data_IF_719860343114
#
_entry.id   IF_719860343114
#
_cell.length_a   1.000
_cell.length_b   1.000
_cell.length_c   1.000
_cell.angle_alpha   90.00
_cell.angle_beta   90.00
_cell.angle_gamma   90.00
#
_symmetry.space_group_name_H-M   'P 1'
#
loop_
_entity.id
_entity.type
_entity.pdbx_description
1 polymer ?
#
# COMPACT_ATOMS: atom_id res chain seq x y z
N UNK A 1 9.98 -1.53 -21.02
CA UNK A 1 9.57 -1.50 -19.27
C UNK A 1 10.92 -1.32 -18.39
N UNK A 2 10.98 -0.34 -18.01
CA UNK A 2 11.42 0.07 -16.81
C UNK A 2 11.09 -0.59 -15.56
N UNK A 3 12.50 -1.52 -14.91
CA UNK A 3 12.15 -2.07 -13.94
C UNK A 3 12.29 -0.85 -12.34
N UNK A 4 11.35 -0.73 -11.69
CA UNK A 4 10.87 -0.02 -10.23
C UNK A 4 12.10 -0.66 -9.57
N UNK A 5 13.10 0.36 -8.99
CA UNK A 5 14.10 -0.11 -7.61
C UNK A 5 13.33 0.87 -6.64
N UNK A 6 12.69 0.06 -5.38
CA UNK A 6 11.99 0.84 -4.59
C UNK A 6 13.15 0.63 -3.16
N UNK A 7 13.10 1.33 -2.30
CA UNK A 7 13.65 0.95 -1.01
C UNK A 7 12.46 1.62 0.00
N UNK A 8 11.74 0.84 1.15
CA UNK A 8 11.45 1.02 2.29
C UNK A 8 11.72 1.27 3.69
N UNK A 9 11.35 1.81 4.62
CA UNK A 9 11.92 2.54 5.85
C UNK A 9 10.53 2.25 6.78
N UNK A 10 10.59 1.61 8.20
CA UNK A 10 9.47 2.13 8.86
C UNK A 10 9.94 3.45 9.58
N UNK A 11 9.41 4.34 10.00
CA UNK A 11 9.38 5.63 10.52
C UNK A 11 9.16 5.07 11.70
N UNK A 12 10.31 6.10 12.85
CA UNK A 12 9.67 5.80 14.15
C UNK A 12 8.45 6.58 15.03
N UNK A 13 8.37 7.87 14.39
CA UNK A 13 7.97 9.31 14.57
C UNK A 13 7.37 9.45 13.32
N UNK A 14 5.91 10.69 13.29
CA UNK A 14 5.38 11.43 12.38
C UNK A 14 6.74 12.52 12.40
N UNK A 15 6.81 13.44 11.03
CA UNK A 15 7.52 14.21 10.57
C UNK A 15 6.70 15.33 10.59
N UNK A 16 7.07 16.55 11.25
CA UNK A 16 6.65 17.72 12.18
C UNK A 16 5.65 18.36 10.85
N UNK A 17 6.44 18.61 9.23
CA UNK A 17 5.85 18.75 8.37
C UNK A 17 5.41 17.72 7.51
N UNK A 18 4.54 17.44 8.02
CA UNK A 18 3.66 16.15 7.11
C UNK A 18 2.55 17.01 6.43
N UNK A 19 1.45 17.93 7.39
CA UNK A 19 0.74 18.71 6.83
C UNK A 19 0.03 19.46 5.76
N UNK A 20 1.71 19.81 5.21
CA UNK A 20 2.01 20.65 4.22
C UNK A 20 1.35 19.64 2.70
N UNK A 21 1.62 17.92 3.31
CA UNK A 21 1.12 16.94 2.03
C UNK A 21 -0.21 17.22 1.78
N UNK A 22 -0.31 16.57 0.46
CA UNK A 22 -1.90 16.22 -0.33
C UNK A 22 -1.74 14.84 0.24
N UNK A 23 -2.40 14.17 0.99
CA UNK A 23 -2.59 13.10 1.22
C UNK A 23 -4.13 12.24 0.92
N UNK A 24 -3.73 11.17 0.87
CA UNK A 24 -5.85 10.33 -0.08
C UNK A 24 -5.78 9.16 1.06
N UNK A 25 -7.24 9.31 1.65
CA UNK A 25 -7.34 7.75 2.33
C UNK A 25 -7.02 6.88 1.62
N UNK A 26 -6.53 5.72 1.51
CA UNK A 26 -6.76 4.23 1.24
C UNK A 26 -7.35 3.61 2.24
N UNK A 27 -8.08 2.69 1.94
CA UNK A 27 -8.60 1.31 2.35
C UNK A 27 -8.20 0.16 1.56
N UNK A 28 -7.71 -1.01 2.46
CA UNK A 28 -7.31 -2.04 2.11
C UNK A 28 -7.85 -3.22 3.28
N UNK A 29 -8.09 -4.35 2.39
CA UNK A 29 -7.89 -5.80 3.34
C UNK A 29 -7.50 -6.99 1.66
N UNK A 30 -7.20 -7.49 2.98
CA UNK A 30 -6.49 -8.98 2.48
C UNK A 30 -7.36 -10.31 2.54
N UNK A 31 -7.59 -11.04 1.93
CA UNK A 31 -8.31 -12.27 1.98
C UNK A 31 -7.70 -13.50 2.50
N UNK A 32 -6.04 -13.33 2.83
CA UNK A 32 -5.52 -14.37 2.57
C UNK A 32 -4.55 -13.98 3.75
N UNK A 33 -3.99 -14.69 4.57
CA UNK A 33 -3.08 -14.92 5.77
C UNK A 33 -1.72 -14.58 5.22
N UNK A 34 -1.23 -14.05 6.31
CA UNK A 34 -0.02 -13.41 5.74
C UNK A 34 1.30 -14.33 4.98
N UNK A 35 1.15 -16.42 5.65
CA UNK A 35 1.93 -16.85 5.13
C UNK A 35 1.18 -17.52 3.64
N UNK A 36 0.21 -17.06 3.00
CA UNK A 36 -0.68 -17.78 2.00
C UNK A 36 0.22 -17.17 0.86
N UNK A 37 0.44 -17.90 -0.14
CA UNK A 37 1.04 -17.79 -1.22
C UNK A 37 -0.24 -18.20 -2.63
N UNK A 38 -1.13 -17.59 -3.08
CA UNK A 38 -0.67 -15.89 -3.47
C UNK A 38 -1.45 -15.08 -2.49
N UNK A 39 -0.65 -13.87 -2.14
CA UNK A 39 -1.58 -12.66 -1.58
C UNK A 39 -2.28 -11.98 -2.21
N UNK A 40 -3.46 -12.25 -1.61
CA UNK A 40 -5.06 -11.51 -2.36
C UNK A 40 -5.51 -10.36 -1.78
N UNK A 41 -5.29 -9.15 -2.05
CA UNK A 41 -5.25 -7.98 -2.10
C UNK A 41 -6.54 -7.30 -2.19
N UNK A 42 -7.64 -6.59 -1.39
CA UNK A 42 -8.59 -5.51 -2.19
C UNK A 42 -7.95 -4.23 -1.99
N UNK A 43 -7.71 -3.60 -2.80
CA UNK A 43 -7.66 -1.96 -2.09
C UNK A 43 -8.58 -0.97 -3.16
N UNK A 44 -9.12 0.27 -2.26
CA UNK A 44 -9.75 1.35 -2.60
C UNK A 44 -8.79 2.39 -2.58
N UNK A 45 -8.68 3.63 -3.74
CA UNK A 45 -7.66 4.64 -3.36
C UNK A 45 -8.83 5.38 -4.59
N UNK A 46 -9.60 6.68 -3.44
CA UNK A 46 -10.96 7.70 -3.85
C UNK A 46 -12.02 6.00 -4.04
N UNK A 47 -12.69 6.74 -5.44
CA UNK A 47 -13.55 6.11 -6.20
C UNK A 47 -13.12 4.58 -7.23
N UNK A 48 -11.48 4.50 -7.07
CA UNK A 48 -11.05 3.65 -7.95
C UNK A 48 -10.64 2.24 -7.02
N UNK A 49 -10.88 1.20 -7.29
CA UNK A 49 -10.71 -0.46 -6.34
C UNK A 49 -9.76 -1.42 -7.55
N UNK A 50 -8.88 -1.97 -6.91
CA UNK A 50 -7.97 -3.03 -7.65
C UNK A 50 -7.53 -4.05 -6.58
N UNK A 51 -7.70 -5.68 -7.52
CA UNK A 51 -7.43 -6.73 -7.33
C UNK A 51 -5.91 -6.70 -7.40
N UNK A 52 -5.25 -6.84 -6.31
CA UNK A 52 -3.50 -7.62 -6.72
C UNK A 52 -3.48 -8.87 -5.92
N UNK A 53 -2.44 -10.01 -6.67
CA UNK A 53 -2.32 -11.07 -6.69
C UNK A 53 -0.76 -10.83 -6.92
N UNK A 54 0.06 -11.29 -5.45
CA UNK A 54 1.34 -11.40 -5.16
C UNK A 54 1.43 -12.54 -5.52
N UNK A 55 2.98 -13.36 -5.91
CA UNK A 55 3.30 -14.87 -5.53
C UNK A 55 4.82 -14.46 -5.29
#
# INVERSE_FOLDING_TARGET
MADEIERKFLIEELPEDLDYSIGQIIHQGYFTDEDASPELRVRSKGENYYLTAKS
#
